data_IF_141474612183
#
_entry.id   IF_141474612183
#
_cell.length_a   1.000
_cell.length_b   1.000
_cell.length_c   1.000
_cell.angle_alpha   90.00
_cell.angle_beta   90.00
_cell.angle_gamma   90.00
#
_symmetry.space_group_name_H-M   'P 1'
#
loop_
_entity.id
_entity.type
_entity.pdbx_description
1 polymer ?
#
# COMPACT_ATOMS: atom_id res chain seq x y z
N UNK A 1 8.25 -13.82 -7.09
CA UNK A 1 8.06 -12.17 -5.97
C UNK A 1 6.50 -12.98 -5.05
N UNK A 2 6.95 -12.89 -3.78
CA UNK A 2 5.88 -13.24 -2.46
C UNK A 2 5.25 -11.95 -2.45
N UNK A 3 3.81 -11.35 -1.86
CA UNK A 3 3.57 -10.03 -1.36
C UNK A 3 2.46 -10.68 -0.34
N UNK A 4 3.15 -10.27 0.88
CA UNK A 4 2.36 -10.57 2.71
C UNK A 4 1.53 -9.17 2.50
N UNK A 5 0.33 -9.75 3.24
CA UNK A 5 -0.93 -8.73 3.59
C UNK A 5 -0.69 -8.33 4.65
N UNK A 6 -0.50 -6.84 5.55
CA UNK A 6 -0.91 -6.41 6.61
C UNK A 6 -2.30 -6.00 6.59
N UNK A 7 -2.62 -6.62 8.09
CA UNK A 7 -3.88 -5.93 8.55
C UNK A 7 -3.50 -4.97 9.55
N UNK A 8 -4.13 -3.72 9.15
CA UNK A 8 -3.82 -2.68 10.33
C UNK A 8 -5.26 -1.63 10.77
N UNK A 9 -4.96 -2.14 12.10
CA UNK A 9 -6.08 -1.52 12.90
C UNK A 9 -6.14 0.08 12.83
N UNK A 10 -7.71 0.91 12.22
CA UNK A 10 -7.56 2.35 12.16
C UNK A 10 -7.75 2.66 13.70
N UNK A 11 -7.65 2.09 14.70
CA UNK A 11 -8.25 2.62 16.12
C UNK A 11 -6.67 2.51 16.50
N UNK A 12 -5.66 1.61 16.56
CA UNK A 12 -5.03 1.31 17.60
C UNK A 12 -3.45 1.63 16.75
N UNK A 13 -3.61 1.66 15.36
CA UNK A 13 -2.37 2.11 14.85
C UNK A 13 -1.38 0.41 14.57
N UNK A 14 -1.84 -0.27 14.87
CA UNK A 14 -1.19 -1.77 15.49
C UNK A 14 -1.43 -3.08 14.11
N UNK A 15 -0.10 -2.92 13.22
CA UNK A 15 -0.05 -3.61 12.27
C UNK A 15 0.42 -5.25 12.17
N UNK A 16 0.07 -5.96 11.72
CA UNK A 16 0.06 -7.07 11.83
C UNK A 16 0.10 -8.62 10.88
N UNK A 17 1.23 -8.70 9.94
CA UNK A 17 1.42 -9.65 9.06
C UNK A 17 0.13 -11.14 8.91
N UNK A 18 -1.16 -11.13 8.49
CA UNK A 18 -1.68 -12.01 8.78
C UNK A 18 -1.54 -12.98 7.20
N UNK A 19 -1.38 -12.83 6.30
CA UNK A 19 -0.97 -13.96 5.00
C UNK A 19 0.14 -13.50 3.63
N UNK A 20 1.12 -14.77 3.71
CA UNK A 20 1.87 -14.31 2.45
C UNK A 20 1.12 -15.06 1.23
N UNK A 21 1.36 -14.69 -0.11
CA UNK A 21 0.93 -14.75 -1.11
C UNK A 21 1.42 -15.43 -2.20
N UNK A 22 1.57 -16.34 -3.17
CA UNK A 22 2.13 -16.02 -3.86
C UNK A 22 2.36 -15.07 -5.34
N UNK A 23 0.68 -15.09 -5.95
CA UNK A 23 0.17 -14.17 -6.72
C UNK A 23 -0.64 -12.92 -6.06
N UNK A 24 -0.56 -11.87 -6.81
CA UNK A 24 -0.91 -10.79 -6.45
C UNK A 24 -2.57 -10.67 -6.63
N UNK A 25 -3.22 -11.41 -7.63
CA UNK A 25 -4.39 -11.78 -7.62
C UNK A 25 -5.26 -12.22 -5.98
N UNK A 26 -4.10 -13.34 -6.04
CA UNK A 26 -5.02 -13.72 -4.59
C UNK A 26 -5.65 -13.22 -3.50
N UNK A 27 -4.68 -11.51 -3.30
CA UNK A 27 -5.24 -10.98 -2.41
C UNK A 27 -6.46 -10.19 -2.50
N UNK A 28 -7.11 -10.07 -3.78
CA UNK A 28 -8.59 -9.63 -4.01
C UNK A 28 -9.08 -10.52 -3.25
N UNK A 29 -9.30 -11.73 -3.48
CA UNK A 29 -9.58 -12.89 -3.45
C UNK A 29 -9.44 -13.07 -1.80
N UNK A 30 -9.01 -12.83 -1.19
CA UNK A 30 -8.31 -13.32 -0.04
C UNK A 30 -9.38 -11.88 0.82
N UNK A 31 -8.76 -10.58 0.54
CA UNK A 31 -9.78 -9.59 1.02
C UNK A 31 -11.21 -9.61 0.99
N UNK A 32 -11.63 -10.05 -0.16
CA UNK A 32 -13.16 -10.35 -0.02
C UNK A 32 -13.81 -11.00 0.85
N UNK A 33 -12.99 -12.08 0.99
CA UNK A 33 -13.59 -13.50 1.87
C UNK A 33 -13.24 -13.14 3.78
N UNK A 34 -12.06 -12.21 3.92
CA UNK A 34 -11.15 -12.44 5.05
C UNK A 34 -11.16 -10.50 5.55
N UNK A 35 -11.87 -9.88 4.74
CA UNK A 35 -11.55 -8.17 5.09
C UNK A 35 -13.06 -7.84 6.00
N UNK A 36 -12.19 -7.18 6.75
CA UNK A 36 -13.19 -6.81 8.07
C UNK A 36 -13.61 -5.15 7.71
N UNK A 37 -14.38 -4.82 7.78
CA UNK A 37 -14.80 -3.26 7.01
C UNK A 37 -14.07 -1.98 8.31
N UNK A 38 -13.57 -2.53 9.27
CA UNK A 38 -13.18 -1.97 10.59
C UNK A 38 -11.56 -1.50 10.28
N UNK A 39 -11.33 -2.10 9.29
CA UNK A 39 -9.48 -2.33 8.90
C UNK A 39 -9.43 -1.67 7.73
N UNK A 40 -7.76 -1.52 7.96
CA UNK A 40 -7.01 -1.44 6.27
C UNK A 40 -6.08 -2.35 6.18
N UNK A 41 -5.82 -2.83 4.90
CA UNK A 41 -4.86 -3.73 4.41
C UNK A 41 -4.05 -3.30 3.77
N UNK A 42 -2.66 -3.49 4.14
CA UNK A 42 -1.82 -3.16 3.24
C UNK A 42 -1.07 -4.23 2.71
N UNK A 43 -0.53 -4.02 1.47
CA UNK A 43 0.09 -5.29 0.73
C UNK A 43 1.48 -4.63 0.17
N UNK A 44 2.15 -5.56 0.83
CA UNK A 44 3.81 -5.23 0.93
C UNK A 44 4.23 -6.30 -0.33
N UNK A 45 5.41 -5.88 -1.29
CA UNK A 45 6.17 -6.78 -2.45
C UNK A 45 7.90 -6.42 -1.73
N UNK A 46 8.49 -7.55 -0.97
CA UNK A 46 9.47 -7.68 -0.47
C UNK A 46 9.20 -6.57 0.59
N UNK A 47 10.06 -5.32 0.67
CA UNK A 47 10.19 -4.16 1.51
C UNK A 47 9.12 -2.83 0.78
N UNK A 48 8.38 -3.18 -0.21
CA UNK A 48 7.92 -2.27 -0.72
C UNK A 48 6.62 -2.31 -0.53
N UNK A 49 5.35 -1.33 -0.16
CA UNK A 49 4.53 -0.96 0.23
C UNK A 49 3.75 -1.05 -1.41
N UNK A 50 3.16 -1.93 -1.77
CA UNK A 50 2.42 -2.30 -3.51
C UNK A 50 1.34 -1.49 -3.40
N UNK A 51 0.18 -1.62 -2.60
CA UNK A 51 -1.10 -0.85 -2.33
C UNK A 51 -1.75 -0.86 -1.07
N UNK A 52 -2.59 -0.07 -0.22
CA UNK A 52 -3.45 -0.63 0.84
C UNK A 52 -4.85 -0.45 -0.23
N UNK A 53 -5.46 -1.21 1.20
CA UNK A 53 -6.83 -1.04 0.27
C UNK A 53 -8.05 -0.73 1.96
N UNK A 54 -9.12 -0.47 1.72
CA UNK A 54 -9.95 -0.33 3.02
C UNK A 54 -11.63 -0.75 2.35
N UNK A 55 -12.36 -0.78 3.41
CA UNK A 55 -13.76 -0.49 2.94
C UNK A 55 -14.26 0.77 3.43
N UNK A 56 -15.35 0.82 1.77
CA UNK A 56 -15.50 2.03 1.48
C UNK A 56 -16.97 2.16 1.68
N UNK A 57 -17.55 2.36 2.64
CA UNK A 57 -19.13 2.51 2.71
C UNK A 57 -19.54 3.34 2.32
N UNK A 58 -19.46 4.28 1.89
CA UNK A 58 -20.28 5.33 1.06
C UNK A 58 -20.56 4.57 -0.07
N UNK A 59 -19.64 3.21 -1.05
CA UNK A 59 -19.59 2.92 -2.30
C UNK A 59 -20.50 1.50 -1.71
N UNK A 60 -20.09 0.96 -0.96
CA UNK A 60 -20.50 -0.54 -0.17
C UNK A 60 -19.39 -1.72 -1.10
N UNK A 61 -18.14 -1.40 -1.17
CA UNK A 61 -16.93 -1.95 -1.46
C UNK A 61 -15.58 -1.68 -1.15
N UNK A 62 -14.87 -3.12 -1.23
CA UNK A 62 -13.44 -2.48 -1.16
C UNK A 62 -12.76 -1.65 -2.11
N UNK A 63 -12.07 -0.83 -1.82
CA UNK A 63 -11.76 0.70 -2.82
C UNK A 63 -10.00 0.61 -2.15
N UNK A 64 -8.90 0.71 -3.21
CA UNK A 64 -7.58 1.13 -3.17
C UNK A 64 -7.57 2.07 -2.08
N UNK A 65 -6.78 2.44 -1.34
CA UNK A 65 -6.52 3.93 -0.62
C UNK A 65 -5.74 4.43 -2.23
N UNK A 66 -5.57 6.01 -1.83
CA UNK A 66 -4.41 6.86 -2.80
C UNK A 66 -3.37 5.86 -1.63
N UNK A 67 -2.18 5.63 -2.80
CA UNK A 67 -0.93 5.63 -2.27
C UNK A 67 0.08 6.76 -2.26
N UNK A 68 0.47 7.68 -1.33
CA UNK A 68 0.91 9.05 -1.09
C UNK A 68 1.79 8.43 -2.00
N UNK A 69 1.84 9.21 -3.34
CA UNK A 69 2.78 9.13 -3.89
C UNK A 69 4.29 9.89 -3.23
N UNK A 70 4.79 9.42 -2.59
CA UNK A 70 6.48 9.46 -3.03
C UNK A 70 7.00 10.49 -3.86
N UNK A 71 6.46 11.67 -4.11
CA UNK A 71 6.99 13.02 -4.32
C UNK A 71 9.08 12.56 -3.88
N UNK A 72 9.73 12.43 -4.42
CA UNK A 72 10.68 12.32 -4.85
C UNK A 72 10.57 13.69 -4.23
N UNK A 73 11.52 13.12 -3.00
CA UNK A 73 12.32 14.87 -2.46
C UNK A 73 13.43 14.73 -3.44
N UNK A 74 13.44 15.78 -4.15
CA UNK A 74 14.63 16.16 -4.82
C UNK A 74 15.04 16.92 -3.78
N UNK A 75 16.19 16.26 -3.04
CA UNK A 75 17.34 16.81 -2.37
C UNK A 75 17.91 17.72 -3.31
N UNK A 76 17.43 18.86 -3.28
CA UNK A 76 17.81 19.92 -4.66
C UNK A 76 19.31 20.08 -3.45
N UNK A 77 20.35 19.72 -3.69
CA UNK A 77 21.98 19.73 -3.60
C UNK A 77 21.64 21.03 -4.29
N UNK A 78 22.48 21.91 -2.93
CA UNK A 78 22.34 23.63 -3.82
C UNK A 78 23.60 23.92 -4.50
N UNK A 79 23.97 23.14 -5.38
CA UNK A 79 25.21 23.58 -6.43
C UNK A 79 23.89 23.79 -7.75
N UNK A 80 23.72 24.81 -8.08
CA UNK A 80 23.04 24.95 -9.49
C UNK A 80 24.19 25.58 -10.57
N UNK A 81 24.25 24.29 -11.37
CA UNK A 81 24.79 24.32 -12.63
C UNK A 81 23.96 23.41 -13.69
N UNK A 82 23.28 24.21 -14.28
CA UNK A 82 23.11 23.60 -15.85
C UNK A 82 23.60 23.86 -16.85
N UNK A 83 24.48 22.52 -17.38
CA UNK A 83 24.38 22.41 -18.70
C UNK A 83 23.96 21.16 -19.28
N UNK A 84 23.51 22.05 -20.66
CA UNK A 84 22.52 20.99 -21.27
C UNK A 84 24.16 20.77 -22.12
N UNK A 85 24.74 20.18 -22.39
CA UNK A 85 25.52 19.52 -23.78
C UNK A 85 24.74 19.20 -24.57
N UNK A 86 25.26 19.79 -25.91
CA UNK A 86 24.27 19.10 -27.33
C UNK A 86 24.74 17.90 -27.99
#
# INVERSE_FOLDING_TARGET
MSCIIYEINVTTGQSKAVVCLKKHTEMNVWIKEHGSKEKVYEIWKGLERHSSWCWKEKKGRWGKMATPIKKKQVIEDDWGVLFQKK
#
